data_IF_318550825354
#
_entry.id   IF_318550825354
#
_cell.length_a   1.000
_cell.length_b   1.000
_cell.length_c   1.000
_cell.angle_alpha   90.00
_cell.angle_beta   90.00
_cell.angle_gamma   90.00
#
_symmetry.space_group_name_H-M   'P 1'
#
loop_
_entity.id
_entity.type
_entity.pdbx_description
1 polymer ?
#
# COMPACT_ATOMS: atom_id res chain seq x y z
N UNK A 1 41.02 -35.57 -32.45
CA UNK A 1 40.89 -35.02 -30.98
C UNK A 1 41.21 -33.61 -31.02
N UNK A 2 40.55 -32.96 -31.87
CA UNK A 2 40.27 -31.47 -31.75
C UNK A 2 38.99 -30.72 -31.20
N UNK A 3 37.66 -31.89 -31.61
CA UNK A 3 36.36 -31.08 -31.62
C UNK A 3 36.20 -31.17 -29.72
N UNK A 4 36.37 -31.68 -28.86
CA UNK A 4 36.31 -31.77 -27.56
C UNK A 4 36.74 -29.80 -27.00
N UNK A 5 37.91 -29.45 -27.30
CA UNK A 5 38.44 -27.97 -26.87
C UNK A 5 37.58 -27.05 -26.91
N UNK A 6 37.09 -26.77 -29.05
CA UNK A 6 36.14 -25.67 -29.36
C UNK A 6 34.92 -26.13 -28.43
N UNK A 7 34.10 -26.87 -27.92
CA UNK A 7 32.97 -26.92 -27.00
C UNK A 7 32.87 -26.49 -25.56
N UNK A 8 34.24 -26.53 -24.95
CA UNK A 8 34.72 -26.03 -23.66
C UNK A 8 34.65 -24.70 -24.01
N UNK A 9 35.63 -24.12 -24.83
CA UNK A 9 36.12 -22.73 -24.87
C UNK A 9 34.39 -21.93 -25.08
N UNK A 10 33.55 -22.57 -26.25
CA UNK A 10 32.23 -21.90 -26.19
C UNK A 10 31.43 -21.72 -25.19
N UNK A 11 31.16 -23.32 -24.09
CA UNK A 11 30.77 -23.01 -23.32
C UNK A 11 30.91 -21.77 -22.06
N UNK A 12 32.56 -22.01 -22.13
CA UNK A 12 33.24 -21.00 -21.08
C UNK A 12 33.09 -19.30 -21.56
N UNK A 13 32.53 -19.13 -23.11
CA UNK A 13 32.25 -17.51 -23.22
C UNK A 13 31.14 -17.27 -23.24
N UNK A 14 29.88 -18.27 -23.30
CA UNK A 14 28.86 -18.09 -22.94
C UNK A 14 27.97 -17.96 -21.47
N UNK A 15 29.38 -18.53 -20.55
CA UNK A 15 28.90 -18.64 -18.99
C UNK A 15 29.40 -16.98 -18.29
N UNK A 16 30.69 -16.35 -19.27
CA UNK A 16 30.76 -15.33 -18.74
C UNK A 16 29.65 -14.22 -19.34
N UNK A 17 29.82 -14.72 -20.55
CA UNK A 17 28.71 -13.38 -21.02
C UNK A 17 26.99 -13.56 -20.29
N UNK A 18 26.57 -14.56 -19.82
CA UNK A 18 25.68 -14.30 -18.97
C UNK A 18 25.71 -14.19 -17.91
N UNK A 19 26.98 -13.95 -16.76
CA UNK A 19 27.30 -13.55 -15.70
C UNK A 19 27.28 -11.76 -15.62
N UNK A 20 27.89 -11.56 -16.80
CA UNK A 20 27.69 -10.32 -17.28
C UNK A 20 27.05 -9.76 -17.27
N UNK A 21 26.08 -10.11 -18.23
CA UNK A 21 24.58 -9.45 -18.30
C UNK A 21 23.75 -9.17 -16.99
N UNK A 22 24.42 -10.70 -16.04
CA UNK A 22 23.71 -10.54 -14.17
C UNK A 22 23.84 -9.90 -13.66
N UNK A 23 25.08 -9.58 -13.83
CA UNK A 23 25.78 -8.38 -13.11
C UNK A 23 25.67 -6.93 -13.35
N UNK A 24 25.55 -6.54 -14.90
CA UNK A 24 24.99 -5.86 -15.34
C UNK A 24 23.60 -4.76 -14.91
N UNK A 25 22.48 -5.96 -14.94
CA UNK A 25 21.30 -6.48 -14.78
C UNK A 25 21.18 -6.17 -13.20
N UNK A 26 22.09 -6.43 -12.01
CA UNK A 26 21.93 -6.12 -10.55
C UNK A 26 22.58 -4.64 -10.52
N UNK A 27 23.21 -4.30 -11.41
CA UNK A 27 23.62 -2.73 -11.26
C UNK A 27 23.00 -1.76 -11.34
N UNK A 28 22.54 -2.11 -12.90
CA UNK A 28 21.13 -1.72 -12.75
C UNK A 28 19.65 -1.07 -11.86
N UNK A 29 19.53 -2.65 -11.44
CA UNK A 29 18.42 -2.46 -10.18
C UNK A 29 19.26 -1.71 -8.84
N UNK A 30 19.86 -1.95 -9.02
CA UNK A 30 20.87 -0.89 -7.62
C UNK A 30 20.57 0.98 -7.93
N UNK A 31 21.01 0.92 -9.04
CA UNK A 31 21.18 2.23 -9.65
C UNK A 31 19.38 3.22 -9.80
N UNK A 32 18.53 2.45 -9.72
CA UNK A 32 17.15 2.47 -9.93
C UNK A 32 16.29 2.70 -8.31
N UNK A 33 17.04 1.98 -7.83
CA UNK A 33 16.30 1.46 -6.53
C UNK A 33 17.05 3.18 -5.87
N UNK A 34 18.50 3.19 -5.79
CA UNK A 34 18.88 4.65 -5.28
C UNK A 34 18.55 5.43 -5.86
N UNK A 35 18.76 5.50 -6.88
CA UNK A 35 17.57 7.35 -7.70
C UNK A 35 16.28 6.97 -6.62
N UNK A 36 15.35 5.91 -6.34
CA UNK A 36 14.07 6.28 -6.10
C UNK A 36 14.24 7.31 -4.97
N UNK A 37 15.24 6.70 -3.29
CA UNK A 37 15.40 6.68 -2.43
C UNK A 37 15.48 8.03 -2.15
N UNK A 38 16.57 8.30 -3.07
CA UNK A 38 16.74 9.81 -3.19
C UNK A 38 15.59 11.05 -3.33
N UNK A 39 14.73 10.58 -4.51
CA UNK A 39 13.43 11.24 -4.70
C UNK A 39 12.67 11.15 -3.39
N UNK A 40 12.59 9.98 -2.86
CA UNK A 40 11.70 10.34 -1.47
C UNK A 40 12.15 10.38 -0.75
N UNK A 41 13.43 10.87 -0.34
CA UNK A 41 14.27 11.60 0.71
C UNK A 41 14.20 13.11 0.63
N UNK A 42 13.92 13.44 -0.85
CA UNK A 42 13.96 15.03 -0.76
C UNK A 42 12.15 15.16 -0.81
N UNK A 43 11.44 14.50 -1.46
CA UNK A 43 9.69 14.53 -1.43
C UNK A 43 10.06 14.35 0.62
N UNK A 44 10.18 13.83 1.10
CA UNK A 44 10.14 13.03 2.39
C UNK A 44 10.18 14.71 3.37
N UNK A 45 11.24 15.26 2.97
CA UNK A 45 11.85 16.63 3.82
C UNK A 45 10.69 17.54 3.48
N UNK A 46 10.54 17.55 2.38
CA UNK A 46 9.14 18.84 2.58
C UNK A 46 8.16 18.72 3.14
N UNK A 47 7.45 17.30 3.04
CA UNK A 47 6.11 16.80 3.46
C UNK A 47 6.24 16.67 5.22
N UNK A 48 7.04 16.24 5.80
CA UNK A 48 7.40 16.28 7.05
C UNK A 48 7.49 17.77 7.81
N UNK A 49 8.33 18.69 6.70
CA UNK A 49 8.61 20.39 7.26
C UNK A 49 7.37 20.94 7.61
N UNK A 50 6.26 20.63 6.48
CA UNK A 50 4.96 21.04 5.98
C UNK A 50 4.02 20.44 7.58
N UNK A 51 4.01 19.39 7.37
CA UNK A 51 3.33 18.28 8.65
C UNK A 51 3.81 19.03 9.73
N UNK A 52 5.33 19.07 10.47
CA UNK A 52 5.54 19.39 11.58
C UNK A 52 4.90 20.72 11.88
N UNK A 53 4.45 21.87 10.73
CA UNK A 53 4.19 23.24 10.96
C UNK A 53 3.12 23.28 11.75
N UNK A 54 1.92 22.47 10.88
CA UNK A 54 0.64 21.94 11.02
C UNK A 54 0.45 21.51 12.64
N UNK A 55 1.59 20.28 12.79
CA UNK A 55 1.58 19.89 14.39
C UNK A 55 1.72 21.06 15.38
N UNK A 56 2.42 21.70 15.03
CA UNK A 56 3.14 22.59 16.30
C UNK A 56 1.91 23.91 16.39
N UNK A 57 0.66 24.25 15.08
CA UNK A 57 -0.20 25.30 15.56
C UNK A 57 -1.13 24.02 16.18
N UNK A 58 -1.23 22.71 16.54
CA UNK A 58 -2.16 22.18 16.65
C UNK A 58 -1.82 21.24 18.64
N UNK A 59 -0.86 21.79 18.96
CA UNK A 59 -0.13 21.29 19.95
C UNK A 59 -1.21 21.87 21.34
N UNK A 60 -1.84 23.14 21.58
CA UNK A 60 -2.97 23.18 22.58
C UNK A 60 -3.69 22.31 22.59
N UNK A 61 -4.30 21.29 21.14
CA UNK A 61 -5.36 20.52 21.02
C UNK A 61 -5.26 19.03 21.00
N UNK A 62 -3.72 18.29 21.16
CA UNK A 62 -3.68 17.75 21.10
C UNK A 62 -2.86 17.18 22.20
N UNK A 63 -2.09 18.32 23.03
CA UNK A 63 -1.88 18.20 24.35
C UNK A 63 -3.50 18.24 25.48
N UNK A 64 -4.49 18.07 25.35
CA UNK A 64 -5.71 18.07 25.99
C UNK A 64 -5.69 19.49 26.28
N UNK A 65 -4.92 20.45 26.07
CA UNK A 65 -4.99 21.52 27.03
C UNK A 65 -6.34 22.47 26.56
N UNK A 66 -6.98 22.13 25.17
CA UNK A 66 -7.99 22.72 24.50
C UNK A 66 -8.67 21.44 23.74
N UNK A 67 -9.79 21.50 23.80
CA UNK A 67 -10.90 20.88 22.95
C UNK A 67 -10.25 21.04 21.86
N UNK A 68 -10.42 19.36 20.69
CA UNK A 68 -10.24 19.77 19.30
C UNK A 68 -11.64 19.76 19.36
N UNK A 69 -12.65 19.42 19.46
CA UNK A 69 -14.12 19.52 18.46
C UNK A 69 -14.49 21.01 17.75
N UNK A 70 -13.86 22.17 18.07
CA UNK A 70 -14.12 23.52 17.77
C UNK A 70 -12.95 23.36 16.35
N UNK A 71 -11.92 22.64 15.80
CA UNK A 71 -11.46 22.19 14.71
C UNK A 71 -12.04 21.48 13.75
N UNK A 72 -12.92 20.57 14.59
CA UNK A 72 -13.60 19.04 13.64
C UNK A 72 -14.65 19.72 13.20
N UNK A 73 -15.60 20.63 13.64
CA UNK A 73 -17.03 21.07 13.09
C UNK A 73 -17.12 22.60 12.69
N UNK A 74 -16.39 23.56 13.29
CA UNK A 74 -16.27 24.95 12.26
C UNK A 74 -15.13 25.35 11.15
N UNK A 75 -14.92 25.27 10.25
CA UNK A 75 -14.03 25.80 9.40
C UNK A 75 -13.55 27.24 9.28
N UNK A 76 -14.52 27.94 9.68
CA UNK A 76 -13.90 29.12 10.39
C UNK A 76 -12.81 29.41 11.66
N UNK A 77 -12.90 27.86 12.66
CA UNK A 77 -12.29 28.31 13.37
C UNK A 77 -10.73 28.04 13.17
N UNK A 78 -9.30 28.69 13.87
CA UNK A 78 -8.17 28.88 13.62
C UNK A 78 -7.23 27.80 13.14
N UNK A 79 -7.90 26.89 13.76
CA UNK A 79 -7.12 25.41 13.60
C UNK A 79 -7.50 24.06 12.55
N UNK A 80 -8.68 24.81 12.59
CA UNK A 80 -9.23 23.88 11.15
C UNK A 80 -8.58 23.58 10.05
N UNK A 81 -8.39 24.53 9.46
CA UNK A 81 -7.49 24.65 8.45
C UNK A 81 -5.93 23.75 8.40
N UNK A 82 -4.77 24.07 9.59
CA UNK A 82 -3.95 23.09 9.90
C UNK A 82 -4.37 21.61 10.07
N UNK A 83 -5.23 21.71 10.59
CA UNK A 83 -5.91 19.82 11.28
C UNK A 83 -6.26 19.12 9.68
N UNK A 84 -6.94 20.02 8.69
CA UNK A 84 -7.13 19.23 7.76
C UNK A 84 -6.33 19.19 6.69
N UNK A 85 -5.26 19.84 6.57
CA UNK A 85 -3.99 19.48 6.17
C UNK A 85 -2.91 18.46 6.74
N UNK A 86 -2.82 18.41 8.11
CA UNK A 86 -2.21 17.85 8.54
C UNK A 86 -2.78 16.27 8.48
N UNK A 87 -4.11 16.39 8.56
CA UNK A 87 -4.74 14.84 8.36
C UNK A 87 -4.93 14.10 7.15
N UNK A 88 -5.24 15.19 6.03
CA UNK A 88 -4.97 15.51 4.56
C UNK A 88 -3.56 14.58 4.31
N UNK A 89 -2.19 14.75 4.87
CA UNK A 89 -1.36 14.52 4.86
C UNK A 89 -0.80 12.97 5.62
N UNK A 90 -1.58 12.68 5.96
CA UNK A 90 -1.90 10.95 6.71
C UNK A 90 -2.37 10.11 5.38
N UNK A 91 -3.00 10.84 4.80
CA UNK A 91 -3.58 9.61 3.60
C UNK A 91 -3.07 8.66 3.10
N UNK A 92 -2.87 7.02 3.24
CA UNK A 92 -2.04 6.19 2.75
C UNK A 92 -1.32 6.05 3.59
N UNK A 93 -1.19 6.05 5.17
CA UNK A 93 -1.11 6.11 5.84
C UNK A 93 0.75 6.13 6.11
N UNK A 94 0.76 7.95 6.49
CA UNK A 94 2.05 8.44 6.25
C UNK A 94 2.90 7.75 7.30
N UNK A 95 2.76 7.33 8.95
CA UNK A 95 3.53 6.70 9.67
C UNK A 95 3.99 5.32 9.22
N UNK A 96 3.15 4.32 8.07
CA UNK A 96 3.86 3.59 7.34
C UNK A 96 5.00 3.72 6.76
N UNK A 97 4.64 4.51 5.68
CA UNK A 97 5.22 5.33 4.97
C UNK A 97 6.96 5.51 5.48
N UNK A 98 6.52 6.47 6.44
CA UNK A 98 8.03 6.99 6.83
C UNK A 98 8.61 5.80 7.64
N UNK A 99 8.04 4.77 8.27
CA UNK A 99 8.96 3.62 8.90
C UNK A 99 9.51 2.95 7.54
N UNK A 100 8.72 2.90 6.39
CA UNK A 100 9.92 2.08 5.33
C UNK A 100 10.81 2.66 5.10
N UNK A 101 10.49 4.16 4.83
CA UNK A 101 11.96 5.52 4.57
C UNK A 101 13.19 4.87 5.22
N UNK A 102 12.31 5.31 6.86
CA UNK A 102 13.73 5.04 7.83
C UNK A 102 14.30 3.55 7.43
N UNK A 103 13.73 2.86 7.56
CA UNK A 103 14.69 1.58 7.54
C UNK A 103 15.06 1.40 5.60
N UNK A 104 14.60 1.75 4.97
CA UNK A 104 15.26 1.32 3.30
C UNK A 104 16.30 2.80 3.68
N UNK A 105 16.29 3.91 4.14
CA UNK A 105 17.52 4.77 4.42
C UNK A 105 18.21 5.05 5.42
N UNK A 106 18.00 4.24 6.39
CA UNK A 106 19.09 4.21 7.63
C UNK A 106 18.80 5.26 8.49
N UNK A 107 18.21 5.96 8.19
CA UNK A 107 17.93 7.34 8.57
C UNK A 107 17.25 7.91 9.73
N UNK A 108 17.14 8.60 11.25
CA UNK A 108 16.79 8.38 12.40
C UNK A 108 15.82 9.68 11.94
N UNK A 109 16.13 10.52 11.51
CA UNK A 109 15.08 11.57 11.31
C UNK A 109 13.71 11.24 10.85
N UNK A 110 13.50 10.37 9.96
CA UNK A 110 12.41 9.73 9.23
C UNK A 110 11.52 8.85 10.41
N UNK A 111 12.06 8.22 11.40
CA UNK A 111 11.59 7.53 12.61
C UNK A 111 11.04 8.40 13.45
N UNK A 112 11.65 9.22 13.83
CA UNK A 112 11.18 10.62 14.58
C UNK A 112 9.49 11.10 13.99
N UNK A 113 9.35 11.52 12.53
CA UNK A 113 8.44 11.94 12.17
C UNK A 113 7.64 11.15 11.90
N UNK A 114 7.71 9.47 11.74
CA UNK A 114 6.78 8.50 11.55
C UNK A 114 6.38 8.01 12.92
N UNK A 115 7.19 8.67 14.07
CA UNK A 115 6.27 8.53 15.44
C UNK A 115 5.23 9.80 15.91
N UNK A 116 5.87 10.79 15.32
CA UNK A 116 4.45 12.06 15.31
C UNK A 116 3.58 11.91 14.52
N UNK A 117 4.00 10.94 13.14
CA UNK A 117 2.98 10.75 12.06
C UNK A 117 1.86 9.81 12.73
N UNK A 118 2.23 9.20 13.38
CA UNK A 118 1.66 7.60 14.00
C UNK A 118 0.50 8.35 15.33
N UNK A 119 1.13 9.18 16.37
CA UNK A 119 0.53 9.97 17.42
C UNK A 119 -0.61 10.72 16.83
N UNK A 120 -0.32 11.46 15.62
CA UNK A 120 -1.34 12.66 15.48
C UNK A 120 -2.54 11.47 14.80
N UNK A 121 -2.32 10.65 13.83
CA UNK A 121 -3.54 10.05 12.88
C UNK A 121 -4.06 9.24 14.65
N UNK A 122 -3.30 8.76 15.13
CA UNK A 122 -4.51 7.90 16.50
C UNK A 122 -4.67 9.23 17.48
N UNK A 123 -4.72 10.36 17.73
CA UNK A 123 -4.84 11.00 18.87
C UNK A 123 -5.98 11.85 18.33
N UNK A 124 -5.28 12.64 17.42
CA UNK A 124 -5.98 13.83 16.35
C UNK A 124 -7.25 13.39 15.75
N UNK A 125 -7.55 12.23 15.19
CA UNK A 125 -8.62 11.46 14.50
C UNK A 125 -9.01 9.81 15.00
N UNK A 126 -8.27 9.26 15.11
CA UNK A 126 -8.87 7.97 15.68
C UNK A 126 -9.65 7.66 16.99
N UNK A 127 -9.07 8.65 18.12
CA UNK A 127 -9.76 8.67 19.49
C UNK A 127 -10.53 9.45 19.07
N UNK A 128 -11.13 10.75 18.78
CA UNK A 128 -12.06 11.39 18.91
C UNK A 128 -13.57 10.94 18.24
N UNK A 129 -12.78 10.12 16.99
CA UNK A 129 -14.03 9.49 16.25
C UNK A 129 -14.01 8.13 17.22
N UNK A 130 -13.42 7.76 18.33
CA UNK A 130 -14.05 6.55 18.52
C UNK A 130 -13.59 4.82 17.78
N UNK A 131 -12.49 5.45 16.40
CA UNK A 131 -12.64 4.35 15.56
C UNK A 131 -13.79 4.61 14.31
N UNK A 132 -14.86 5.57 14.67
CA UNK A 132 -15.68 5.58 13.78
C UNK A 132 -15.55 6.08 12.87
N UNK A 133 -14.25 5.90 11.99
CA UNK A 133 -14.11 6.50 10.36
C UNK A 133 -14.20 6.03 9.19
N UNK A 134 -14.44 6.69 7.98
CA UNK A 134 -14.45 6.39 6.98
C UNK A 134 -13.46 4.82 6.36
N UNK A 135 -14.37 3.95 5.61
CA UNK A 135 -13.63 3.00 5.42
C UNK A 135 -12.24 3.06 4.15
N UNK A 136 -11.85 4.07 3.59
CA UNK A 136 -10.53 4.50 2.96
C UNK A 136 -10.02 5.04 3.75
N UNK A 137 -10.31 5.50 5.07
CA UNK A 137 -9.05 6.09 6.00
C UNK A 137 -8.66 5.01 6.78
N UNK A 138 -9.29 3.52 6.73
CA UNK A 138 -8.39 2.70 8.14
C UNK A 138 -6.53 2.35 7.54
N UNK A 139 -5.94 3.01 8.45
CA UNK A 139 -4.76 2.67 8.27
C UNK A 139 -4.05 2.46 9.49
N UNK A 140 -3.58 0.99 9.35
CA UNK A 140 -3.37 0.49 10.80
C UNK A 140 -1.56 0.07 10.78
N UNK A 141 -1.12 0.16 9.44
CA UNK A 141 0.09 -0.42 9.59
C UNK A 141 1.18 0.57 10.25
N UNK A 142 0.98 1.99 10.24
CA UNK A 142 1.54 2.85 10.84
C UNK A 142 1.39 2.54 12.59
N UNK A 143 0.58 2.30 13.02
CA UNK A 143 -0.03 2.32 14.13
C UNK A 143 0.73 0.89 15.08
N UNK A 144 0.76 -0.24 14.17
CA UNK A 144 0.92 -1.67 14.52
C UNK A 144 2.72 -1.10 14.76
N UNK A 145 3.39 -0.73 13.42
CA UNK A 145 4.63 -0.77 13.71
C UNK A 145 4.63 0.40 15.37
N UNK A 146 4.12 1.58 15.26
CA UNK A 146 4.65 2.81 16.45
C UNK A 146 4.77 1.35 17.62
N UNK A 147 3.10 0.91 17.76
CA UNK A 147 3.09 -0.25 19.25
C UNK A 147 5.09 -0.89 19.18
N UNK A 148 4.82 -1.65 18.07
CA UNK A 148 5.90 -2.51 18.28
C UNK A 148 7.36 -2.06 18.74
N UNK A 149 7.67 -0.87 17.97
CA UNK A 149 8.86 -0.15 18.54
C UNK A 149 8.89 0.50 19.91
N UNK A 150 7.47 1.15 20.80
CA UNK A 150 7.64 1.91 21.45
C UNK A 150 6.72 1.29 22.66
N UNK A 151 6.15 0.31 22.44
CA UNK A 151 5.37 0.03 23.55
C UNK A 151 4.24 0.64 23.99
N UNK A 152 3.69 1.55 23.04
CA UNK A 152 3.06 2.34 23.73
C UNK A 152 1.74 2.10 23.59
N UNK A 153 0.79 1.50 24.58
CA UNK A 153 -0.61 1.12 24.36
C UNK A 153 -1.58 2.05 24.23
N UNK A 154 -1.42 2.84 23.82
CA UNK A 154 -2.31 3.88 22.71
C UNK A 154 -2.63 3.23 21.42
N UNK A 155 -1.29 3.05 21.05
CA UNK A 155 -1.53 2.46 19.20
C UNK A 155 -2.03 1.32 19.21
N UNK A 156 -2.10 0.54 20.12
CA UNK A 156 -2.71 -0.85 20.27
C UNK A 156 -4.47 -0.48 20.19
N UNK A 157 -4.23 0.24 21.46
CA UNK A 157 -5.90 0.72 21.60
C UNK A 157 -6.21 0.90 20.11
N UNK A 158 -6.18 1.69 19.73
CA UNK A 158 -6.41 2.61 18.09
C UNK A 158 -6.58 1.55 17.09
N UNK A 159 -5.88 0.67 17.20
CA UNK A 159 -5.85 -0.48 16.00
C UNK A 159 -7.07 -0.80 16.52
N UNK A 160 -6.71 -1.63 17.32
CA UNK A 160 -8.66 -2.69 17.55
C UNK A 160 -9.36 -1.46 17.64
N UNK A 161 -9.42 -0.26 17.92
CA UNK A 161 -10.86 0.54 17.88
C UNK A 161 -11.29 0.60 16.35
N UNK A 162 -9.96 0.85 15.12
CA UNK A 162 -10.22 0.80 14.09
C UNK A 162 -11.00 -1.00 13.46
N UNK A 163 -10.56 -1.76 13.89
CA UNK A 163 -11.13 -2.97 13.58
C UNK A 163 -12.35 -3.06 14.04
N UNK A 164 -12.64 -2.49 14.86
CA UNK A 164 -14.03 -2.58 15.88
C UNK A 164 -14.73 -1.96 15.31
N UNK A 165 -15.00 -0.18 14.71
CA UNK A 165 -15.60 0.55 14.97
C UNK A 165 -15.83 1.37 13.54
N UNK A 166 -14.54 1.12 12.63
CA UNK A 166 -14.99 1.48 11.20
C UNK A 166 -15.86 1.33 10.40
N UNK A 167 -16.06 1.95 9.03
CA UNK A 167 -16.72 1.92 8.35
C UNK A 167 -16.40 0.13 7.65
N UNK A 168 -17.37 -0.39 7.30
CA UNK A 168 -17.38 -1.76 6.83
C UNK A 168 -16.63 -2.52 7.88
N UNK A 169 -15.97 -2.19 9.23
CA UNK A 169 -15.19 -3.25 10.46
C UNK A 169 -16.29 -3.87 11.38
N UNK A 170 -17.27 -3.28 11.53
CA UNK A 170 -17.99 -3.36 12.37
C UNK A 170 -18.92 -5.05 11.99
N UNK A 171 -19.35 -5.96 13.38
CA UNK A 171 -19.80 -7.40 12.86
C UNK A 171 -21.28 -6.96 12.25
N UNK A 172 -21.71 -5.74 12.75
CA UNK A 172 -23.28 -5.57 12.38
C UNK A 172 -23.26 -4.58 11.23
N UNK A 173 -22.08 -4.37 10.43
CA UNK A 173 -22.25 -3.80 8.71
C UNK A 173 -23.27 -5.37 8.04
N UNK A 174 -23.96 -4.80 7.42
CA UNK A 174 -24.66 -5.30 6.32
C UNK A 174 -23.72 -6.20 5.67
N UNK A 175 -23.70 -7.48 5.28
CA UNK A 175 -22.88 -8.26 3.85
C UNK A 175 -23.10 -7.67 2.38
N UNK A 176 -24.49 -7.09 2.67
CA UNK A 176 -24.50 -6.20 1.02
C UNK A 176 -23.67 -5.15 0.76
N UNK A 177 -23.38 -4.61 1.76
CA UNK A 177 -22.84 -3.42 1.94
C UNK A 177 -20.94 -3.48 1.41
N UNK A 178 -20.48 -5.06 1.26
CA UNK A 178 -18.89 -5.41 1.03
C UNK A 178 -19.17 -6.00 -0.13
N UNK A 179 -20.02 -6.33 -1.07
CA UNK A 179 -20.67 -6.96 -2.34
C UNK A 179 -19.97 -6.68 -3.07
N UNK A 180 -20.28 -5.33 -3.39
CA UNK A 180 -19.61 -4.71 -4.66
C UNK A 180 -17.94 -4.41 -4.44
N UNK A 181 -17.59 -4.90 -5.60
CA UNK A 181 -15.82 -4.40 -6.00
C UNK A 181 -15.88 -3.35 -5.97
N UNK A 182 -16.55 -2.09 -5.93
CA UNK A 182 -16.36 -0.79 -5.58
C UNK A 182 -15.95 -0.51 -4.41
N UNK A 183 -16.01 -1.67 -3.17
CA UNK A 183 -15.79 -1.51 -2.02
C UNK A 183 -13.99 -1.99 -1.57
N UNK A 184 -14.20 -2.96 -2.85
CA UNK A 184 -12.78 -3.53 -2.38
C UNK A 184 -11.15 -2.65 -1.68
N UNK A 185 -11.43 -1.74 -2.16
CA UNK A 185 -10.59 -0.83 -1.13
C UNK A 185 -10.78 -1.03 0.22
N UNK A 186 -11.79 -0.66 0.60
CA UNK A 186 -12.73 -0.39 2.23
C UNK A 186 -12.60 -2.00 2.34
N UNK A 187 -12.54 -3.24 1.87
CA UNK A 187 -12.98 -4.37 2.25
C UNK A 187 -11.20 -4.61 2.57
N UNK A 188 -10.22 -4.47 1.79
CA UNK A 188 -8.80 -4.62 1.51
C UNK A 188 -8.23 -3.88 3.13
N UNK A 189 -8.57 -3.03 3.26
CA UNK A 189 -8.02 -2.60 4.66
C UNK A 189 -8.46 -3.28 5.75
N UNK A 190 -10.20 -3.15 5.77
CA UNK A 190 -10.10 -3.72 6.80
C UNK A 190 -9.80 -5.26 7.31
N UNK A 191 -9.92 -5.94 5.79
CA UNK A 191 -8.97 -7.63 6.37
C UNK A 191 -7.23 -7.09 6.62
N UNK A 192 -6.83 -5.81 6.51
CA UNK A 192 -5.79 -5.72 6.88
C UNK A 192 -5.63 -5.45 8.66
N UNK A 193 -7.12 -4.24 8.40
CA UNK A 193 -7.06 -3.96 10.10
C UNK A 193 -7.09 -5.21 10.96
N UNK A 194 -7.90 -6.32 10.64
CA UNK A 194 -8.29 -7.63 11.89
C UNK A 194 -6.95 -8.16 11.31
N UNK A 195 -6.01 -8.47 10.62
CA UNK A 195 -5.13 -9.27 10.61
C UNK A 195 -3.87 -8.64 11.55
N UNK A 196 -3.83 -7.20 11.60
CA UNK A 196 -3.33 -6.73 12.32
C UNK A 196 -3.36 -6.28 13.92
N UNK A 197 -4.75 -6.72 14.20
CA UNK A 197 -5.31 -6.91 15.59
C UNK A 197 -5.30 -8.16 16.08
N UNK A 198 -5.38 -8.94 15.27
CA UNK A 198 -4.19 -10.50 15.82
C UNK A 198 -3.50 -10.48 16.44
N UNK A 199 -2.52 -10.03 15.66
CA UNK A 199 -1.05 -9.50 15.63
C UNK A 199 -0.51 -9.12 17.31
N UNK A 200 -1.78 -8.14 17.34
CA UNK A 200 -1.69 -7.66 18.36
C UNK A 200 -2.10 -8.46 19.74
N UNK A 201 -3.06 -9.53 19.24
CA UNK A 201 -3.44 -10.49 20.15
C UNK A 201 -4.99 -10.70 20.52
N UNK A 202 -5.25 -9.81 19.45
CA UNK A 202 -7.08 -9.76 19.73
C UNK A 202 -7.35 -11.52 19.01
N UNK A 203 -8.91 -11.70 19.17
CA UNK A 203 -9.67 -12.62 18.71
C UNK A 203 -9.60 -12.22 17.13
N UNK A 204 -10.04 -13.38 16.43
CA UNK A 204 -10.09 -13.32 15.34
C UNK A 204 -11.55 -12.92 14.69
N UNK A 205 -11.77 -11.75 13.70
CA UNK A 205 -13.44 -11.59 13.42
C UNK A 205 -13.66 -12.80 13.07
N UNK A 206 -15.13 -12.77 13.72
CA UNK A 206 -15.65 -13.61 12.63
C UNK A 206 -15.96 -13.35 11.00
N UNK A 207 -16.49 -12.23 10.49
CA UNK A 207 -16.21 -11.48 9.31
C UNK A 207 -14.97 -11.54 8.63
N UNK A 208 -13.79 -11.67 9.48
CA UNK A 208 -12.80 -12.10 8.45
C UNK A 208 -12.76 -13.13 7.07
N UNK A 209 -13.35 -13.98 7.33
CA UNK A 209 -13.30 -14.95 6.21
C UNK A 209 -14.34 -14.41 5.06
N UNK A 210 -15.47 -13.98 5.75
CA UNK A 210 -16.21 -13.75 5.19
C UNK A 210 -15.73 -12.49 3.72
N UNK A 211 -14.75 -11.65 4.31
CA UNK A 211 -14.74 -10.31 3.27
C UNK A 211 -13.56 -10.99 2.82
N UNK A 212 -12.64 -11.94 3.04
CA UNK A 212 -11.57 -12.34 2.13
C UNK A 212 -12.31 -13.13 0.76
N UNK A 213 -13.20 -13.86 1.11
CA UNK A 213 -14.35 -14.87 -0.14
C UNK A 213 -14.98 -13.40 -0.96
N UNK A 214 -15.45 -12.67 -0.28
CA UNK A 214 -15.52 -11.46 -1.11
C UNK A 214 -14.49 -10.62 -1.90
N UNK A 215 -13.26 -10.43 -1.19
CA UNK A 215 -12.39 -10.08 -1.93
C UNK A 215 -12.02 -11.23 -3.17
N UNK A 216 -11.95 -12.11 -2.95
CA UNK A 216 -11.73 -13.27 -4.31
C UNK A 216 -12.72 -13.15 -5.42
N UNK A 217 -14.26 -12.46 -4.38
CA UNK A 217 -15.68 -12.52 -5.79
C UNK A 217 -14.88 -10.91 -6.55
N UNK A 218 -14.67 -10.40 -6.04
CA UNK A 218 -14.37 -8.67 -6.15
C UNK A 218 -13.01 -9.35 -7.69
N UNK A 219 -12.04 -9.81 -7.08
CA UNK A 219 -11.16 -10.69 -8.35
C UNK A 219 -11.79 -10.86 -9.36
N UNK A 220 -12.85 -11.75 -9.62
CA UNK A 220 -13.38 -12.49 -10.33
C UNK A 220 -14.37 -11.72 -10.82
N UNK A 221 -14.85 -10.52 -10.44
CA UNK A 221 -15.57 -9.65 -11.10
C UNK A 221 -15.19 -8.97 -11.99
N UNK A 222 -14.22 -8.32 -11.51
CA UNK A 222 -13.25 -7.52 -12.31
C UNK A 222 -13.00 -8.50 -13.83
N UNK A 223 -12.50 -9.89 -13.71
CA UNK A 223 -12.37 -10.55 -14.82
C UNK A 223 -13.19 -10.74 -15.43
N UNK A 224 -14.22 -11.42 -15.21
CA UNK A 224 -15.87 -11.59 -15.54
C UNK A 224 -16.55 -10.31 -16.54
N UNK A 225 -15.82 -8.84 -16.21
CA UNK A 225 -17.37 -8.04 -16.45
C UNK A 225 -18.03 -7.85 -15.64
N UNK A 226 -18.33 -8.13 -14.57
CA UNK A 226 -19.19 -7.87 -13.52
C UNK A 226 -19.37 -6.36 -12.86
N UNK A 227 -18.38 -6.55 -12.71
CA UNK A 227 -17.52 -5.16 -11.93
C UNK A 227 -18.32 -3.59 -12.98
N UNK A 228 -18.10 -3.03 -12.23
CA UNK A 228 -18.96 -1.40 -12.50
C UNK A 228 -17.41 -1.28 -13.82
N UNK A 229 -16.29 -0.91 -12.88
CA UNK A 229 -14.93 -0.63 -13.93
C UNK A 229 -13.77 -1.25 -13.07
N UNK A 230 -13.01 -1.78 -13.79
CA UNK A 230 -11.34 -2.06 -13.06
C UNK A 230 -10.67 -1.31 -12.96
N UNK A 231 -10.50 -0.69 -11.24
CA UNK A 231 -9.08 0.25 -11.70
C UNK A 231 -7.81 -0.51 -11.02
N UNK A 232 -6.53 -0.50 -11.48
CA UNK A 232 -5.65 -1.46 -11.18
C UNK A 232 -4.89 -1.42 -10.01
N UNK A 233 -4.80 0.11 -9.12
CA UNK A 233 -4.36 0.17 -8.04
C UNK A 233 -5.20 -0.26 -6.60
N UNK A 234 -7.03 -0.44 -7.46
CA UNK A 234 -7.64 -1.11 -5.83
C UNK A 234 -7.92 -2.70 -6.31
N UNK A 235 -7.19 -3.07 -7.45
CA UNK A 235 -6.96 -4.96 -7.65
C UNK A 235 -5.71 -4.72 -6.57
N UNK A 236 -4.47 -3.86 -6.54
CA UNK A 236 -3.06 -4.28 -6.01
C UNK A 236 -3.61 -4.12 -4.58
N UNK A 237 -4.78 -2.96 -3.74
CA UNK A 237 -4.99 -2.85 -2.52
C UNK A 237 -5.72 -4.16 -2.06
N UNK A 238 -6.49 -4.77 -3.05
CA UNK A 238 -7.15 -6.25 -2.85
C UNK A 238 -5.96 -7.40 -2.60
N UNK A 239 -4.72 -7.54 -3.44
CA UNK A 239 -4.17 -8.04 -3.44
C UNK A 239 -2.99 -8.37 -2.63
N UNK A 240 -2.57 -6.64 -1.80
CA UNK A 240 -1.85 -6.91 -0.41
C UNK A 240 -2.56 -7.34 0.60
N UNK A 241 -4.24 -7.03 0.52
CA UNK A 241 -4.69 -7.87 1.41
C UNK A 241 -4.71 -9.27 1.82
N UNK A 242 -4.88 -9.72 0.40
CA UNK A 242 -5.28 -11.19 0.15
C UNK A 242 -3.70 -11.69 0.44
N UNK A 243 -2.98 -11.49 0.06
CA UNK A 243 -0.92 -11.62 0.17
C UNK A 243 -0.94 -11.67 2.01
N UNK A 244 -1.31 -10.69 2.55
CA UNK A 244 -1.00 -10.74 3.77
C UNK A 244 -2.12 -11.62 4.05
N UNK A 245 -2.85 -12.33 4.26
CA UNK A 245 -3.93 -13.27 4.64
C UNK A 245 -3.24 -14.73 4.22
N UNK A 246 -2.77 -14.88 2.95
CA UNK A 246 -2.11 -16.06 2.55
C UNK A 246 -1.24 -16.33 3.26
N UNK A 247 -0.50 -15.37 3.53
CA UNK A 247 1.22 -15.60 4.37
C UNK A 247 0.93 -15.76 6.06
N UNK A 248 -0.10 -15.77 6.46
CA UNK A 248 -0.60 -15.89 7.41
C UNK A 248 -0.44 -17.68 7.93
N UNK A 249 0.65 -18.45 9.26
CA UNK A 249 1.61 -18.98 9.71
C UNK A 249 -0.15 -20.35 9.39
N UNK A 250 -1.12 -20.28 9.77
CA UNK A 250 -2.36 -21.02 10.05
C UNK A 250 -3.81 -20.57 8.92
N UNK A 251 -3.57 -21.21 7.97
CA UNK A 251 -4.73 -20.40 6.31
C UNK A 251 -5.27 -22.22 5.48
N UNK A 252 -5.93 -22.16 5.35
CA UNK A 252 -6.32 -23.25 4.72
C UNK A 252 -5.50 -23.30 3.63
N UNK A 253 -4.85 -24.84 3.28
CA UNK A 253 -4.38 -24.76 1.78
C UNK A 253 -4.81 -24.72 0.71
N UNK A 254 -6.06 -24.68 0.74
CA UNK A 254 -6.82 -24.72 -0.16
C UNK A 254 -7.26 -23.23 -0.66
N UNK A 255 -7.40 -22.40 0.47
CA UNK A 255 -7.65 -20.85 0.25
C UNK A 255 -6.32 -20.32 -0.01
N UNK A 256 -5.06 -20.60 0.12
CA UNK A 256 -3.63 -19.88 0.12
C UNK A 256 -4.07 -20.84 -2.04
N UNK A 257 -4.23 -22.28 -2.58
CA UNK A 257 -3.95 -22.14 -3.71
C UNK A 257 -4.94 -20.89 -4.27
N UNK A 258 -6.59 -21.13 -3.81
CA UNK A 258 -7.09 -20.12 -4.73
C UNK A 258 -6.83 -18.79 -4.69
N UNK A 259 -6.27 -18.16 -3.60
CA UNK A 259 -5.77 -16.42 -3.32
C UNK A 259 -4.47 -16.26 -4.77
N UNK A 260 -3.37 -17.59 -4.36
CA UNK A 260 -2.56 -17.29 -5.69
C UNK A 260 -3.13 -17.82 -7.30
N UNK A 261 -4.09 -18.77 -7.24
CA UNK A 261 -4.96 -18.61 -8.80
C UNK A 261 -5.55 -17.62 -9.10
N UNK A 262 -6.59 -17.17 -8.02
CA UNK A 262 -7.17 -15.44 -8.51
C UNK A 262 -6.03 -14.23 -9.13
N UNK A 263 -5.05 -14.22 -8.42
CA UNK A 263 -4.18 -13.55 -8.13
C UNK A 263 -3.59 -13.58 -9.51
N UNK A 264 -3.02 -14.70 -10.01
CA UNK A 264 -2.40 -14.86 -11.51
C UNK A 264 -3.56 -14.08 -12.23
N UNK A 265 -4.46 -15.01 -12.16
CA UNK A 265 -5.50 -14.70 -13.66
C UNK A 265 -6.05 -13.23 -13.54
N UNK A 266 -6.11 -12.17 -12.43
CA UNK A 266 -6.72 -11.16 -12.03
C UNK A 266 -4.98 -10.11 -12.75
N UNK A 267 -4.23 -10.26 -12.07
CA UNK A 267 -2.87 -9.25 -12.71
C UNK A 267 -2.29 -9.61 -13.94
N UNK A 268 -2.70 -10.94 -14.83
CA UNK A 268 -2.47 -11.32 -16.12
C UNK A 268 -3.22 -10.66 -16.72
N UNK A 269 -4.46 -10.34 -16.40
CA UNK A 269 -5.55 -9.93 -17.10
C UNK A 269 -5.39 -8.27 -16.94
N UNK A 270 -4.98 -7.48 -15.65
CA UNK A 270 -4.68 -6.53 -16.09
C UNK A 270 -3.72 -5.82 -16.70
N UNK A 271 -2.67 -7.03 -17.11
CA UNK A 271 -1.30 -6.84 -18.06
C UNK A 271 -1.51 -6.65 -19.33
N UNK A 272 -2.52 -7.31 -19.94
CA UNK A 272 -3.53 -7.90 -21.14
C UNK A 272 -3.83 -6.33 -21.54
N UNK A 273 -5.03 -6.00 -20.38
CA UNK A 273 -5.89 -5.13 -21.02
C UNK A 273 -5.58 -3.82 -20.43
N UNK A 274 -5.12 -3.44 -19.14
CA UNK A 274 -4.86 -2.16 -19.14
C UNK A 274 -3.04 -1.26 -18.80
N UNK A 275 -2.12 -2.68 -19.04
CA UNK A 275 -1.04 -1.56 -19.23
C UNK A 275 -0.56 -0.82 -20.35
N UNK A 276 -0.14 0.21 -20.42
CA UNK A 276 0.16 1.42 -21.52
C UNK A 276 1.60 1.02 -22.32
N UNK A 277 2.01 -0.30 -22.79
CA UNK A 277 3.61 -0.51 -23.48
C UNK A 277 4.43 0.93 -23.06
N UNK A 278 3.66 2.35 -24.21
CA UNK A 278 4.57 3.48 -24.66
C UNK A 278 4.88 4.66 -23.34
N UNK A 279 3.33 4.45 -22.35
CA UNK A 279 3.32 4.81 -21.06
C UNK A 279 4.15 4.28 -19.81
N UNK A 280 4.46 3.01 -19.93
CA UNK A 280 5.27 2.23 -18.72
C UNK A 280 4.05 2.25 -17.67
N UNK A 281 2.81 2.26 -17.92
CA UNK A 281 1.88 2.56 -16.71
C UNK A 281 0.76 2.13 -17.25
N UNK A 282 0.25 1.91 -16.47
CA UNK A 282 -1.68 1.70 -16.41
C UNK A 282 -2.67 2.36 -16.56
N UNK A 283 -3.81 2.25 -17.07
CA UNK A 283 -4.85 3.32 -17.41
C UNK A 283 -5.56 3.40 -15.75
N UNK A 284 -5.69 4.27 -15.50
CA UNK A 284 -6.38 4.80 -13.97
C UNK A 284 -7.86 4.06 -14.04
N UNK A 285 -8.35 3.50 -14.99
CA UNK A 285 -9.21 2.60 -15.44
C UNK A 285 -9.54 1.97 -16.87
N UNK A 286 -10.60 0.90 -16.73
CA UNK A 286 -10.92 0.29 -17.88
C UNK A 286 -12.14 1.34 -18.59
N UNK A 287 -12.71 1.53 -18.51
CA UNK A 287 -13.74 2.71 -19.19
C UNK A 287 -13.82 4.32 -18.52
N UNK A 288 -13.85 5.33 -19.27
CA UNK A 288 -14.88 6.54 -18.73
C UNK A 288 -15.67 6.20 -17.66
N UNK A 289 -15.96 6.67 -16.86
CA UNK A 289 -16.82 6.65 -15.58
C UNK A 289 -17.60 7.82 -15.46
N UNK A 290 -16.77 9.00 -15.61
CA UNK A 290 -16.89 10.79 -15.08
C UNK A 290 -16.15 11.55 -15.68
N UNK A 291 -15.12 11.10 -16.03
CA UNK A 291 -13.88 12.00 -16.69
C UNK A 291 -13.16 11.74 -17.99
N UNK A 292 -13.53 12.32 -19.26
CA UNK A 292 -12.89 11.87 -20.24
C UNK A 292 -11.29 11.67 -20.05
N UNK A 293 -10.50 11.98 -18.91
CA UNK A 293 -9.37 11.11 -18.89
C UNK A 293 -9.11 10.19 -17.63
N UNK A 294 -9.93 9.74 -17.35
CA UNK A 294 -10.54 8.59 -16.46
C UNK A 294 -9.53 6.91 -17.11
N UNK A 295 -9.42 7.06 -18.41
CA UNK A 295 -8.72 6.20 -19.65
C UNK A 295 -7.11 6.39 -19.52
N UNK A 296 -6.70 7.86 -18.77
CA UNK A 296 -5.20 8.30 -19.28
C UNK A 296 -4.39 7.01 -18.68
N UNK A 297 -2.93 6.72 -19.17
CA UNK A 297 -2.25 6.09 -18.16
C UNK A 297 -2.00 7.13 -16.62
N UNK A 298 -1.16 6.61 -15.57
CA UNK A 298 -1.11 6.79 -14.14
C UNK A 298 -0.29 6.15 -13.97
N UNK A 299 1.21 6.54 -14.29
CA UNK A 299 2.47 6.11 -13.39
C UNK A 299 2.53 6.49 -11.94
N UNK A 300 2.10 7.65 -11.76
CA UNK A 300 2.08 8.01 -9.96
C UNK A 300 1.67 6.32 -9.36
N UNK A 301 0.65 5.92 -9.66
CA UNK A 301 0.32 4.82 -9.08
C UNK A 301 0.90 3.16 -9.29
N UNK A 302 1.82 3.34 -10.02
CA UNK A 302 2.75 2.09 -10.51
C UNK A 302 3.52 1.51 -9.33
N UNK A 303 3.51 2.09 -8.22
CA UNK A 303 4.52 1.72 -6.82
C UNK A 303 3.60 1.16 -6.06
N UNK A 304 2.19 1.42 -6.41
CA UNK A 304 0.92 0.36 -5.30
C UNK A 304 0.77 -0.83 -5.72
N UNK A 305 1.26 -0.81 -7.19
CA UNK A 305 0.73 -1.91 -8.20
C UNK A 305 1.86 -3.37 -8.42
N UNK A 306 3.02 -2.67 -8.82
CA UNK A 306 4.42 -3.60 -8.45
C UNK A 306 4.56 -4.67 -7.53
N UNK A 307 4.52 -4.31 -5.77
CA UNK A 307 4.34 -5.21 -5.55
C UNK A 307 3.66 -6.59 -5.29
N UNK A 308 2.79 -6.49 -5.95
CA UNK A 308 1.40 -7.38 -6.24
C UNK A 308 2.21 -8.55 -6.91
N UNK A 309 2.98 -7.85 -8.39
CA UNK A 309 3.57 -8.85 -9.13
C UNK A 309 4.80 -9.18 -8.40
N UNK A 310 5.50 -8.77 -7.84
CA UNK A 310 6.99 -8.92 -7.02
C UNK A 310 6.45 -10.32 -6.17
N UNK A 311 5.15 -9.99 -5.36
CA UNK A 311 4.81 -11.06 -4.43
C UNK A 311 4.23 -12.45 -5.19
N UNK A 312 3.87 -11.98 -6.71
CA UNK A 312 3.72 -13.43 -7.13
C UNK A 312 4.63 -14.16 -7.91
N UNK A 313 5.44 -13.77 -7.96
CA UNK A 313 7.19 -13.79 -8.63
C UNK A 313 7.63 -14.79 -7.11
N UNK A 314 7.26 -14.18 -6.38
CA UNK A 314 7.70 -15.28 -4.83
C UNK A 314 7.10 -16.31 -4.76
N UNK A 315 5.79 -16.33 -4.92
CA UNK A 315 4.81 -17.01 -4.48
C UNK A 315 4.52 -18.33 -5.08
N UNK A 316 5.15 -18.07 -6.72
CA UNK A 316 4.80 -18.94 -7.92
C UNK A 316 6.34 -19.27 -8.74
N UNK A 317 7.52 -18.72 -8.67
CA UNK A 317 8.43 -18.65 -9.51
C UNK A 317 8.62 -18.02 -10.33
N UNK A 318 7.15 -18.05 -11.45
CA UNK A 318 7.03 -17.58 -12.67
C UNK A 318 8.20 -16.31 -12.99
N UNK A 319 8.76 -16.57 -14.01
CA UNK A 319 9.36 -15.18 -14.61
C UNK A 319 8.64 -13.95 -14.72
N UNK A 320 7.80 -14.29 -15.84
CA UNK A 320 6.79 -12.99 -16.33
C UNK A 320 6.51 -12.34 -14.82
N UNK A 321 5.63 -12.81 -13.88
CA UNK A 321 5.93 -11.30 -12.68
C UNK A 321 7.03 -11.21 -12.47
N UNK A 322 7.96 -11.29 -12.10
CA UNK A 322 9.13 -10.42 -12.22
C UNK A 322 9.67 -9.16 -12.92
N UNK A 323 9.49 -9.60 -14.55
CA UNK A 323 10.02 -8.61 -15.49
C UNK A 323 8.69 -7.60 -15.57
N UNK A 324 7.71 -8.05 -14.94
CA UNK A 324 6.48 -7.15 -15.00
C UNK A 324 6.53 -5.72 -13.94
N UNK A 325 6.70 -6.71 -12.44
CA UNK A 325 7.10 -5.56 -11.30
C UNK A 325 8.13 -4.90 -11.89
N UNK A 326 9.10 -5.02 -12.12
CA UNK A 326 10.27 -4.68 -12.58
C UNK A 326 9.94 -3.55 -13.26
N UNK A 327 9.50 -3.97 -14.86
CA UNK A 327 9.03 -2.86 -15.95
C UNK A 327 8.50 -1.72 -14.96
N UNK A 328 7.27 -1.99 -13.94
CA UNK A 328 6.38 -1.32 -13.35
C UNK A 328 7.26 -0.35 -12.24
N UNK A 329 7.76 -1.07 -11.26
CA UNK A 329 8.72 -0.53 -10.44
C UNK A 329 9.72 0.74 -11.63
N UNK A 330 10.48 0.34 -11.96
CA UNK A 330 11.91 1.37 -12.68
C UNK A 330 10.62 2.37 -13.30
N UNK A 331 9.56 2.17 -13.98
CA UNK A 331 8.75 3.43 -14.17
C UNK A 331 8.12 4.37 -13.04
N UNK A 332 7.38 3.98 -11.96
CA UNK A 332 7.05 4.49 -10.96
C UNK A 332 8.07 5.09 -10.42
N UNK A 333 9.07 4.57 -10.39
CA UNK A 333 10.79 4.92 -9.77
C UNK A 333 11.20 6.06 -10.18
N UNK A 334 10.46 6.41 -11.53
CA UNK A 334 11.43 7.40 -12.45
C UNK A 334 10.03 8.47 -12.81
N UNK A 335 8.81 8.53 -12.57
CA UNK A 335 8.22 9.38 -13.36
C UNK A 335 6.99 9.59 -12.44
N UNK A 336 6.54 8.49 -11.24
CA UNK A 336 5.30 8.95 -10.30
C UNK A 336 5.64 10.68 -9.25
N UNK A 337 4.22 11.10 -9.92
CA UNK A 337 4.23 13.16 -9.29
C UNK A 337 4.62 12.16 -7.61
N UNK A 338 5.13 12.95 -6.84
CA UNK A 338 4.96 12.80 -5.39
C UNK A 338 5.46 14.02 -4.25
N UNK A 339 4.68 14.96 -4.99
CA UNK A 339 4.56 16.66 -4.08
C UNK A 339 3.66 17.07 -3.61
N UNK A 340 3.05 15.90 -3.49
CA UNK A 340 1.82 16.20 -2.61
C UNK A 340 1.47 14.44 -1.50
N UNK A 341 1.45 14.85 -0.48
CA UNK A 341 1.54 13.85 0.57
C UNK A 341 1.13 12.56 0.53
N UNK A 342 -0.44 12.60 -0.41
CA UNK A 342 -1.25 11.43 -0.98
C UNK A 342 -0.20 10.33 -2.27
N UNK A 343 0.17 11.66 -3.19
CA UNK A 343 0.80 10.55 -3.70
C UNK A 343 2.65 10.18 -3.19
N UNK A 344 2.85 10.98 -2.33
CA UNK A 344 4.04 10.58 -1.85
C UNK A 344 4.15 9.07 -0.80
N UNK A 345 2.84 9.02 -0.14
CA UNK A 345 2.64 7.93 1.22
C UNK A 345 2.25 6.55 -0.22
N UNK A 346 1.25 6.62 -1.05
CA UNK A 346 1.26 5.47 -1.80
C UNK A 346 2.06 4.91 -2.34
N UNK A 347 3.38 5.38 -2.70
CA UNK A 347 4.65 5.12 -2.92
C UNK A 347 5.41 3.86 -1.94
N UNK A 348 4.93 4.29 -1.38
CA UNK A 348 5.92 3.25 0.14
C UNK A 348 4.40 2.39 0.73
N UNK A 349 3.00 2.78 0.61
CA UNK A 349 2.08 1.93 1.12
C UNK A 349 2.64 -0.12 1.25
N UNK A 350 2.63 -0.38 0.03
CA UNK A 350 3.24 -1.54 -0.10
C UNK A 350 4.42 -1.28 -0.71
N UNK A 351 5.45 -1.51 0.21
CA UNK A 351 6.93 -1.76 -0.58
C UNK A 351 7.14 -2.68 -1.09
N UNK A 352 7.99 -2.52 -2.20
CA UNK A 352 8.28 -3.67 -3.41
C UNK A 352 9.80 -4.04 -3.10
N UNK A 353 10.97 -3.59 -1.73
CA UNK A 353 12.08 -4.50 -1.49
C UNK A 353 11.78 -5.32 -0.82
#
# INVERSE_FOLDING_TARGET
>A
MTCGCRNKIITLLLALAAFCMLSLQAQSQELERAQFLQRMHFAAKKHVASFEQNLVLLEPFLTGKVSLNPCLNDPAHACYKPYNEALAATYYDLAHSLYVLADLTKKNDWLEAAHKAAIFYRDGYVFPNEGKIPGYWIFTEGLLKHFELTKDPKSKEALLLLAQNAAFARDTTDVAETVSSEQSREVAYVILAYLRAEQLGATRRDRLELLVEQALQHLKDWRTGKAEYVRPFMVALTARALAAYHDQAKIDPKMQKQIRIELILTLDMLWESLWVPTANAFRYTNRVMDDPEDMKPTADLNLLIAPAYKWLFKSTQLPRFLDRAQKIFNAGAKTAFIDNPKQFNQQLFWPYF
#
